data_IF_246113775177
#
_entry.id   IF_246113775177
#
_cell.length_a   1.000
_cell.length_b   1.000
_cell.length_c   1.000
_cell.angle_alpha   90.00
_cell.angle_beta   90.00
_cell.angle_gamma   90.00
#
_symmetry.space_group_name_H-M   'P 1'
#
loop_
_entity.id
_entity.type
_entity.pdbx_description
1 polymer ?
#
# COMPACT_ATOMS: atom_id res chain seq x y z
N UNK A 1 18.07 17.24 11.20
CA UNK A 1 16.52 16.69 10.35
C UNK A 1 17.36 15.59 10.18
N UNK A 2 16.78 14.45 10.35
CA UNK A 2 16.91 12.95 9.80
C UNK A 2 15.55 13.03 8.67
N UNK A 3 16.34 12.30 7.38
CA UNK A 3 15.30 11.77 6.18
C UNK A 3 15.29 10.17 6.72
N UNK A 4 14.40 9.88 6.12
CA UNK A 4 14.11 8.57 6.41
C UNK A 4 13.71 7.58 4.92
N UNK A 5 14.45 6.71 4.19
CA UNK A 5 14.71 6.36 2.82
C UNK A 5 13.62 5.35 2.82
N UNK A 6 12.65 4.98 1.79
CA UNK A 6 11.75 3.92 1.60
C UNK A 6 12.24 3.73 0.55
N UNK A 7 11.83 2.32 -0.06
CA UNK A 7 11.93 1.34 -1.29
C UNK A 7 10.26 1.39 -1.87
N UNK A 8 10.76 1.73 -3.00
CA UNK A 8 9.36 1.18 -3.79
C UNK A 8 9.85 -0.03 -5.03
N UNK A 9 8.63 -1.24 -4.62
CA UNK A 9 9.49 -2.44 -5.53
C UNK A 9 8.12 -3.54 -5.32
N UNK A 10 8.54 -4.61 -5.85
CA UNK A 10 7.52 -5.73 -5.36
C UNK A 10 8.97 -6.60 -5.48
N UNK A 11 8.33 -8.32 -5.32
CA UNK A 11 9.28 -9.16 -5.23
C UNK A 11 9.69 -9.75 -6.04
N UNK A 12 9.21 -9.48 -7.54
CA UNK A 12 9.52 -10.16 -8.45
C UNK A 12 10.69 -9.00 -9.42
N UNK A 13 10.19 -8.02 -9.21
CA UNK A 13 11.53 -6.81 -9.46
C UNK A 13 12.20 -7.01 -8.49
N UNK A 14 12.36 -7.15 -6.98
CA UNK A 14 13.48 -6.82 -6.45
C UNK A 14 14.43 -8.09 -6.61
N UNK A 15 13.68 -9.55 -7.30
CA UNK A 15 14.52 -10.50 -6.93
C UNK A 15 15.02 -10.29 -8.64
N UNK A 16 14.56 -9.80 -9.96
CA UNK A 16 15.32 -9.32 -11.22
C UNK A 16 16.50 -8.31 -10.83
N UNK A 17 16.37 -7.57 -9.91
CA UNK A 17 17.71 -6.09 -10.10
C UNK A 17 18.41 -6.82 -9.24
N UNK A 18 18.21 -7.35 -7.94
CA UNK A 18 18.70 -7.50 -6.93
C UNK A 18 19.57 -8.64 -6.62
N UNK A 19 18.77 -9.63 -7.44
CA UNK A 19 19.22 -11.00 -7.00
C UNK A 19 18.73 -11.91 -5.45
N UNK A 20 17.62 -10.89 -5.13
CA UNK A 20 17.11 -11.21 -3.62
C UNK A 20 17.93 -10.75 -2.66
N UNK A 21 19.02 -9.59 -2.70
CA UNK A 21 19.65 -8.88 -1.98
C UNK A 21 18.84 -8.29 -0.43
N UNK A 22 19.49 -8.58 0.73
CA UNK A 22 18.62 -8.37 1.95
C UNK A 22 19.28 -7.31 2.06
N UNK A 23 18.23 -6.50 2.70
CA UNK A 23 18.53 -5.01 3.17
C UNK A 23 17.84 -4.61 4.40
N UNK A 24 18.28 -3.81 5.47
CA UNK A 24 17.83 -3.11 7.13
C UNK A 24 17.22 -2.24 6.64
N UNK A 25 16.16 -2.49 5.98
CA UNK A 25 14.88 -1.34 6.27
C UNK A 25 13.52 -1.86 6.11
N UNK A 26 12.62 -1.10 6.99
CA UNK A 26 11.33 -1.67 6.81
C UNK A 26 10.57 -0.24 6.18
N UNK A 27 10.85 0.34 5.45
CA UNK A 27 9.94 1.34 4.64
C UNK A 27 9.56 0.96 3.27
N UNK A 28 8.62 -0.39 3.12
CA UNK A 28 8.49 -0.85 2.14
C UNK A 28 7.23 -0.02 1.10
N UNK A 29 7.24 0.32 0.17
CA UNK A 29 5.88 0.84 -0.63
C UNK A 29 6.08 -0.63 -1.74
N UNK A 30 5.27 -1.60 -1.45
CA UNK A 30 4.81 -2.86 -2.35
C UNK A 30 4.08 -2.18 -3.57
N UNK A 31 4.42 -2.45 -4.66
CA UNK A 31 3.55 -2.66 -5.67
C UNK A 31 3.16 -3.48 -6.11
N UNK A 32 1.49 -3.73 -6.15
CA UNK A 32 0.82 -5.21 -6.15
C UNK A 32 -0.96 -5.04 -6.88
N UNK A 33 -0.18 -5.17 -8.67
CA UNK A 33 -1.51 -4.51 -9.55
C UNK A 33 -1.43 -5.82 -10.35
N UNK A 34 -2.81 -6.09 -10.95
CA UNK A 34 -2.58 -7.14 -11.90
C UNK A 34 -2.26 -6.19 -13.11
N UNK A 35 -2.35 -5.24 -13.45
CA UNK A 35 -2.20 -4.73 -14.98
C UNK A 35 -2.77 -2.99 -15.05
N UNK A 36 -2.32 -1.84 -15.76
CA UNK A 36 -2.47 -1.02 -15.67
C UNK A 36 -4.06 -0.42 -15.90
N UNK A 37 -4.37 0.35 -15.32
CA UNK A 37 -6.47 0.54 -15.52
C UNK A 37 -7.28 0.19 -14.40
N UNK A 38 -8.50 0.25 -14.40
CA UNK A 38 -9.44 0.23 -13.11
C UNK A 38 -9.48 -1.25 -12.84
N UNK A 39 -9.40 -1.65 -14.55
CA UNK A 39 -9.88 -3.34 -14.26
C UNK A 39 -8.54 -4.42 -14.03
N UNK A 40 -7.20 -3.60 -13.35
CA UNK A 40 -5.88 -3.94 -12.93
C UNK A 40 -5.91 -4.25 -11.49
N UNK A 41 -7.14 -3.39 -10.72
CA UNK A 41 -6.60 -3.18 -9.35
C UNK A 41 -6.80 -4.77 -8.53
N UNK A 42 -6.36 -4.40 -7.33
CA UNK A 42 -5.76 -5.33 -6.64
C UNK A 42 -6.88 -4.80 -5.27
N UNK A 43 -7.16 -5.76 -3.73
CA UNK A 43 -7.99 -5.72 -2.70
C UNK A 43 -6.37 -4.66 -2.16
N UNK A 44 -7.47 -3.66 -1.65
CA UNK A 44 -6.64 -2.24 -1.13
C UNK A 44 -6.53 -3.21 0.62
N UNK A 45 -5.80 -4.22 0.59
CA UNK A 45 -5.16 -4.53 1.98
C UNK A 45 -4.07 -5.00 1.58
N UNK A 46 -3.12 -5.88 2.50
CA UNK A 46 -1.71 -6.53 2.79
C UNK A 46 -1.89 -7.89 2.87
N UNK A 47 -3.28 -8.69 2.48
CA UNK A 47 -3.18 -10.14 2.74
C UNK A 47 -2.43 -10.64 1.56
N UNK A 48 -2.23 -10.01 -0.08
CA UNK A 48 -1.60 -10.62 -0.41
C UNK A 48 0.33 -10.61 -0.45
N UNK A 49 0.55 -10.13 0.33
CA UNK A 49 1.60 -9.55 0.29
C UNK A 49 2.80 -11.17 0.74
N UNK A 50 4.19 -11.37 0.56
CA UNK A 50 4.56 -12.60 0.60
C UNK A 50 5.84 -11.72 0.98
N UNK A 51 6.33 -12.51 2.37
CA UNK A 51 7.68 -11.42 2.51
C UNK A 51 9.22 -11.77 1.41
N UNK A 52 10.01 -10.94 1.69
CA UNK A 52 11.34 -11.02 0.70
C UNK A 52 12.20 -9.80 1.31
N UNK A 53 13.63 -10.36 1.40
CA UNK A 53 14.40 -9.42 1.17
C UNK A 53 15.05 -8.59 2.76
N UNK A 54 13.81 -9.42 3.60
CA UNK A 54 13.86 -9.03 5.03
C UNK A 54 13.21 -8.11 5.45
N UNK A 55 11.74 -7.68 4.22
CA UNK A 55 10.76 -7.16 4.45
C UNK A 55 9.67 -8.24 4.96
N UNK A 56 9.06 -7.77 6.04
CA UNK A 56 8.30 -8.76 6.98
C UNK A 56 7.05 -8.11 6.47
N UNK A 57 6.78 -6.93 6.46
CA UNK A 57 5.65 -6.45 6.35
C UNK A 57 5.61 -5.00 5.14
N UNK A 58 4.90 -4.54 4.24
CA UNK A 58 5.02 -3.26 3.51
C UNK A 58 4.31 -2.21 4.65
N UNK A 59 4.73 -0.80 4.39
CA UNK A 59 4.22 0.19 4.90
C UNK A 59 2.85 0.97 4.17
N UNK A 60 3.61 0.81 2.99
CA UNK A 60 2.39 1.34 1.52
C UNK A 60 1.97 -0.06 0.84
N UNK A 61 0.89 -0.37 0.05
CA UNK A 61 0.49 -0.67 -0.99
C UNK A 61 -0.06 -0.08 -2.19
N UNK A 62 0.57 0.04 -3.48
CA UNK A 62 -0.10 0.55 -4.53
C UNK A 62 -1.00 -0.84 -5.48
N UNK A 63 -2.45 -0.27 -5.10
CA UNK A 63 -3.32 -1.54 -5.57
C UNK A 63 -3.80 -1.23 -6.52
N UNK A 64 -3.52 -0.37 -7.07
CA UNK A 64 -3.99 0.56 -8.84
C UNK A 64 -3.30 1.06 -9.26
N UNK A 65 -3.05 1.44 -10.63
CA UNK A 65 -1.49 1.65 -11.35
C UNK A 65 -2.84 2.75 -12.10
N UNK A 66 -1.95 3.61 -12.90
CA UNK A 66 -2.87 4.52 -14.14
C UNK A 66 -4.48 4.45 -14.14
N UNK A 67 -5.05 4.45 -13.21
CA UNK A 67 -6.80 4.46 -13.10
C UNK A 67 -6.78 5.68 -13.44
N UNK A 68 -8.05 5.73 -14.02
CA UNK A 68 -8.91 7.08 -14.19
C UNK A 68 -9.90 7.51 -13.57
N UNK A 69 -9.98 8.82 -12.60
CA UNK A 69 -10.41 9.19 -11.50
C UNK A 69 -10.65 10.45 -11.97
N UNK A 70 -12.14 10.75 -11.88
CA UNK A 70 -12.69 11.98 -12.39
C UNK A 70 -11.83 12.97 -13.50
N UNK A 71 -11.67 12.16 -14.07
CA UNK A 71 -10.78 12.70 -15.31
C UNK A 71 -9.06 12.70 -15.81
N UNK A 72 -8.66 12.44 -14.31
CA UNK A 72 -7.35 12.33 -13.43
C UNK A 72 -7.00 10.97 -13.34
N UNK A 73 -5.62 10.61 -14.24
CA UNK A 73 -4.35 9.16 -14.02
C UNK A 73 -4.61 8.99 -13.10
N UNK A 74 -4.10 8.40 -12.07
CA UNK A 74 -3.92 8.36 -10.37
C UNK A 74 -2.99 6.84 -10.16
N UNK A 75 -2.26 6.74 -9.15
CA UNK A 75 -1.79 5.47 -8.87
C UNK A 75 -3.11 5.36 -7.56
N UNK A 76 -3.43 4.40 -7.03
CA UNK A 76 -4.54 3.71 -5.72
C UNK A 76 -3.36 3.32 -4.74
N UNK A 77 -3.04 3.88 -3.54
CA UNK A 77 -2.41 3.38 -2.22
C UNK A 77 -3.40 2.87 -1.16
N UNK A 78 -2.80 2.26 -0.50
CA UNK A 78 -3.61 2.15 1.08
C UNK A 78 -2.49 1.76 1.80
N UNK A 79 -2.25 2.81 2.93
CA UNK A 79 -1.54 2.97 4.20
C UNK A 79 -1.74 1.91 5.23
N UNK A 80 -0.84 1.34 5.87
CA UNK A 80 -0.77 0.48 7.23
C UNK A 80 -1.04 2.08 8.49
N UNK A 81 -2.44 2.04 8.53
CA UNK A 81 -3.14 2.71 9.85
C UNK A 81 -2.24 3.43 10.87
N UNK A 82 -1.34 2.36 11.41
CA UNK A 82 -0.22 2.53 12.63
C UNK A 82 1.19 3.38 12.64
N UNK A 83 1.16 3.32 11.35
CA UNK A 83 2.37 4.47 10.94
C UNK A 83 1.48 6.10 10.68
N UNK A 84 0.55 6.19 9.95
CA UNK A 84 -0.16 7.09 10.10
C UNK A 84 -0.54 7.41 11.76
N UNK A 85 -0.46 6.69 12.63
CA UNK A 85 -0.81 7.25 13.71
C UNK A 85 0.08 7.64 15.05
N UNK A 86 0.99 7.13 14.75
CA UNK A 86 2.69 7.73 14.21
C UNK A 86 2.84 8.63 14.52
N UNK A 87 2.35 9.42 13.42
CA UNK A 87 2.42 10.23 12.62
C UNK A 87 2.21 12.16 13.30
N UNK A 88 0.89 11.52 13.42
CA UNK A 88 -0.18 12.46 13.82
C UNK A 88 -1.32 11.96 14.26
N UNK A 89 -2.10 12.74 15.30
CA UNK A 89 -3.10 11.96 16.45
C UNK A 89 -4.36 11.90 16.04
N UNK A 90 -4.57 10.89 14.48
CA UNK A 90 -5.98 10.98 13.69
C UNK A 90 -6.46 9.79 15.03
N UNK A 91 -7.26 10.46 15.63
CA UNK A 91 -8.55 10.12 16.24
C UNK A 91 -9.51 9.32 14.93
N UNK A 92 -9.71 8.40 14.61
CA UNK A 92 -10.78 7.49 14.22
C UNK A 92 -12.26 8.38 14.42
N UNK A 93 -12.66 9.38 13.66
CA UNK A 93 -14.30 9.61 13.81
C UNK A 93 -15.03 9.08 13.44
N UNK A 94 -15.79 8.26 14.22
CA UNK A 94 -16.87 7.63 14.35
C UNK A 94 -18.00 8.02 13.58
N UNK A 95 -18.33 7.06 11.95
CA UNK A 95 -19.13 7.34 11.97
C UNK A 95 -20.23 6.64 11.05
N UNK A 96 -21.31 5.91 11.16
CA UNK A 96 -22.52 6.57 11.66
C UNK A 96 -23.36 4.87 12.24
N UNK A 97 -23.96 4.56 12.97
CA UNK A 97 -25.00 3.08 12.96
C UNK A 97 -25.47 3.47 11.56
N UNK A 98 -25.61 1.88 11.17
CA UNK A 98 -26.77 1.52 9.54
C UNK A 98 -27.84 2.21 10.08
N UNK A 99 -28.48 3.46 8.65
CA UNK A 99 -29.80 2.75 8.52
C UNK A 99 -31.01 1.98 8.39
N UNK A 100 -31.54 1.51 9.86
CA UNK A 100 -32.42 0.55 9.77
C UNK A 100 -33.74 1.39 8.54
N UNK A 101 -33.86 0.51 7.94
CA UNK A 101 -35.05 0.71 7.14
C UNK A 101 -36.05 -0.45 8.27
N UNK A 102 -37.20 -0.23 8.47
CA UNK A 102 -37.99 -1.07 9.38
C UNK A 102 -39.69 -0.17 9.72
N UNK A 103 -40.60 -0.08 8.75
CA UNK A 103 -42.02 -0.57 8.81
C UNK A 103 -42.40 0.52 9.74
#
# INVERSE_FOLDING_TARGET
YKVLIGIYTNSNDWKKITNNHAIDTHFLWYSKVNKPGEKGETPANFNDFVPFAKFDKPTVKQFGQNVKLCEVTVNKNVFLVSMLQRSRGFKSRDSRPPLTNGA
#
